data_IF_584208343011
#
_entry.id   IF_584208343011
#
_cell.length_a   1.000
_cell.length_b   1.000
_cell.length_c   1.000
_cell.angle_alpha   90.00
_cell.angle_beta   90.00
_cell.angle_gamma   90.00
#
_symmetry.space_group_name_H-M   'P 1'
#
loop_
_entity.id
_entity.type
_entity.pdbx_description
1 polymer ?
#
# COMPACT_ATOMS: atom_id res chain seq x y z
N UNK A 1 41.42 6.05 -6.80
CA UNK A 1 40.97 4.82 -6.72
C UNK A 1 39.75 4.52 -6.70
N UNK A 2 39.62 3.35 -8.14
CA UNK A 2 37.99 2.67 -8.28
C UNK A 2 37.67 1.83 -7.36
N UNK A 3 36.31 2.60 -6.73
CA UNK A 3 35.70 1.73 -5.96
C UNK A 3 35.13 0.95 -6.75
N UNK A 4 35.31 -0.55 -6.99
CA UNK A 4 34.19 -1.17 -7.37
C UNK A 4 32.94 -1.34 -6.50
N UNK A 5 32.16 -1.35 -7.59
CA UNK A 5 30.85 -1.64 -6.85
C UNK A 5 30.38 -3.14 -6.32
N UNK A 6 30.42 -3.54 -5.40
CA UNK A 6 30.13 -4.86 -4.83
C UNK A 6 28.76 -4.91 -5.91
N UNK A 7 28.73 -6.06 -6.67
CA UNK A 7 27.55 -6.59 -7.20
C UNK A 7 27.17 -7.58 -5.90
N UNK A 8 25.97 -7.50 -6.05
CA UNK A 8 24.94 -7.59 -4.90
C UNK A 8 24.72 -9.36 -4.88
N UNK A 9 24.27 -10.03 -4.43
CA UNK A 9 24.37 -11.32 -4.38
C UNK A 9 22.88 -11.55 -5.12
N UNK A 10 23.01 -12.99 -6.26
CA UNK A 10 21.97 -13.25 -7.10
C UNK A 10 20.87 -13.09 -6.53
N UNK A 11 19.96 -11.70 -7.19
CA UNK A 11 18.86 -11.26 -6.86
C UNK A 11 17.61 -11.87 -6.63
N UNK A 12 17.18 -11.69 -5.27
CA UNK A 12 15.92 -11.81 -4.66
C UNK A 12 14.96 -10.73 -5.69
N UNK A 13 14.26 -11.51 -6.45
CA UNK A 13 13.35 -10.00 -7.25
C UNK A 13 12.15 -10.05 -6.49
N UNK A 14 11.51 -8.66 -6.35
CA UNK A 14 10.37 -8.24 -5.23
C UNK A 14 9.13 -9.24 -5.89
N UNK A 15 8.62 -9.53 -4.87
CA UNK A 15 7.24 -10.10 -5.52
C UNK A 15 6.11 -9.42 -5.59
N UNK A 16 5.34 -9.10 -6.59
CA UNK A 16 4.18 -8.24 -6.98
C UNK A 16 3.17 -8.31 -5.92
N UNK A 17 2.43 -7.11 -5.05
CA UNK A 17 1.79 -7.54 -4.35
C UNK A 17 0.16 -6.39 -5.17
N UNK A 18 -1.08 -7.07 -4.73
CA UNK A 18 -1.77 -5.69 -4.76
C UNK A 18 -2.41 -5.41 -3.87
N UNK A 19 -2.60 -3.68 -3.69
CA UNK A 19 -3.05 -3.34 -2.00
C UNK A 19 -4.53 -3.31 -2.37
N UNK A 20 -5.28 -3.32 -1.06
CA UNK A 20 -6.50 -3.65 -0.96
C UNK A 20 -6.88 -2.23 -1.70
N UNK A 21 -8.15 -2.25 -2.31
CA UNK A 21 -9.32 -1.36 -2.82
C UNK A 21 -9.47 -0.21 -2.17
N UNK A 22 -8.78 0.68 -2.01
CA UNK A 22 -8.97 2.08 -1.08
C UNK A 22 -10.07 3.04 -1.47
N UNK A 23 -10.83 2.37 -2.48
CA UNK A 23 -12.24 3.39 -2.90
C UNK A 23 -13.48 2.50 -2.76
N UNK A 24 -14.48 3.22 -2.99
CA UNK A 24 -16.23 2.88 -2.94
C UNK A 24 -16.73 2.48 -4.28
N UNK A 25 -16.70 1.76 -4.81
CA UNK A 25 -17.18 0.99 -6.36
C UNK A 25 -18.46 0.26 -5.84
N UNK A 26 -19.38 0.35 -6.85
CA UNK A 26 -20.58 -0.22 -7.07
C UNK A 26 -19.64 -2.38 -6.60
N UNK A 27 -20.45 -2.38 -6.51
CA UNK A 27 -20.32 -4.52 -5.93
C UNK A 27 -20.10 -5.11 -7.60
N UNK A 28 -20.71 -4.72 -8.69
CA UNK A 28 -20.79 -5.24 -9.13
C UNK A 28 -18.83 -5.09 -10.22
N UNK A 29 -18.76 -3.34 -10.45
CA UNK A 29 -17.49 -3.18 -10.67
C UNK A 29 -16.44 -4.13 -9.82
N UNK A 30 -16.61 -4.02 -8.47
CA UNK A 30 -15.37 -4.60 -7.73
C UNK A 30 -15.19 -5.74 -7.69
N UNK A 31 -16.29 -6.52 -7.98
CA UNK A 31 -16.37 -8.04 -8.55
C UNK A 31 -15.84 -8.48 -10.29
N UNK A 32 -15.81 -7.28 -10.75
CA UNK A 32 -15.36 -7.48 -12.05
C UNK A 32 -13.61 -7.45 -11.78
N UNK A 33 -13.47 -6.39 -11.15
CA UNK A 33 -12.29 -5.98 -11.12
C UNK A 33 -11.32 -7.03 -10.41
N UNK A 34 -11.79 -7.86 -9.39
CA UNK A 34 -10.93 -8.60 -9.03
C UNK A 34 -11.01 -10.09 -9.79
N UNK A 35 -11.86 -10.34 -10.58
CA UNK A 35 -12.29 -11.36 -11.80
C UNK A 35 -10.56 -11.10 -13.03
N UNK A 36 -10.42 -9.93 -12.95
CA UNK A 36 -9.70 -9.58 -13.85
C UNK A 36 -7.74 -9.91 -13.16
N UNK A 37 -7.98 -9.72 -11.73
CA UNK A 37 -6.88 -9.84 -11.07
C UNK A 37 -6.26 -11.09 -10.86
N UNK A 38 -7.10 -12.25 -11.04
CA UNK A 38 -6.66 -13.88 -11.15
C UNK A 38 -5.93 -13.94 -12.51
N UNK A 39 -5.85 -12.78 -13.37
CA UNK A 39 -4.87 -13.41 -14.48
C UNK A 39 -3.71 -12.40 -14.40
N UNK A 40 -3.78 -11.77 -13.55
CA UNK A 40 -2.46 -10.71 -13.20
C UNK A 40 -1.38 -10.99 -12.89
N UNK A 41 -0.30 -10.91 -13.10
CA UNK A 41 1.03 -11.43 -12.17
C UNK A 41 1.48 -10.88 -10.71
N UNK A 42 0.36 -10.62 -9.85
CA UNK A 42 0.87 -10.73 -8.69
C UNK A 42 0.92 -11.72 -7.76
N UNK A 43 1.30 -12.10 -6.85
CA UNK A 43 1.37 -12.94 -5.93
C UNK A 43 0.32 -13.26 -5.10
N UNK A 44 0.60 -11.55 -3.74
CA UNK A 44 -0.35 -11.27 -3.02
C UNK A 44 -1.32 -10.17 -3.45
N UNK A 45 -2.62 -10.63 -3.21
CA UNK A 45 -3.79 -10.02 -3.20
C UNK A 45 -4.78 -9.35 -1.89
N UNK A 46 -4.46 -7.99 -1.52
CA UNK A 46 -4.98 -7.47 -0.47
C UNK A 46 -6.66 -7.40 -0.52
N UNK A 47 -7.51 -7.27 0.52
CA UNK A 47 -8.97 -7.75 0.08
C UNK A 47 -9.46 -6.88 1.50
N UNK A 48 -10.67 -6.47 1.28
CA UNK A 48 -11.25 -5.87 2.75
C UNK A 48 -11.30 -4.14 2.21
N UNK A 49 -12.13 -3.55 3.22
CA UNK A 49 -12.30 -2.29 3.16
C UNK A 49 -11.49 -1.22 4.20
N UNK A 50 -10.68 -0.74 4.02
CA UNK A 50 -9.27 -0.41 4.83
C UNK A 50 -9.44 1.11 5.40
N UNK A 51 -10.81 2.34 4.62
CA UNK A 51 -10.95 3.38 4.86
C UNK A 51 -12.15 3.62 5.67
N UNK A 52 -13.01 3.31 5.23
CA UNK A 52 -14.53 3.31 6.42
C UNK A 52 -15.64 2.60 6.79
N UNK A 53 -15.89 1.82 7.56
CA UNK A 53 -16.40 1.07 8.18
C UNK A 53 -17.82 1.41 7.48
N UNK A 54 -18.69 2.18 7.48
CA UNK A 54 -19.69 2.66 6.30
C UNK A 54 -19.79 1.70 5.15
N UNK A 55 -18.83 1.40 4.47
CA UNK A 55 -18.33 0.83 2.59
C UNK A 55 -19.12 -0.18 3.25
N UNK A 56 -20.00 -1.36 2.62
CA UNK A 56 -20.40 -2.03 2.40
C UNK A 56 -21.29 -3.09 1.20
N UNK A 57 -20.62 -2.26 -0.27
CA UNK A 57 -20.86 -3.22 -1.17
C UNK A 57 -20.88 -4.41 -1.44
N UNK A 58 -19.47 -4.75 -0.26
CA UNK A 58 -18.84 -6.30 -0.34
C UNK A 58 -18.76 -6.64 1.29
N UNK A 59 -19.81 -8.07 1.00
CA UNK A 59 -19.58 -8.58 2.85
C UNK A 59 -18.34 -9.54 3.11
N UNK A 60 -18.02 -9.42 4.39
CA UNK A 60 -16.88 -10.77 4.62
C UNK A 60 -17.04 -12.21 3.96
N UNK A 61 -18.11 -12.49 3.82
CA UNK A 61 -18.52 -13.55 2.85
C UNK A 61 -17.95 -13.36 1.52
N UNK A 62 -18.40 -12.16 0.77
CA UNK A 62 -17.59 -12.06 -0.36
C UNK A 62 -16.45 -11.63 -0.60
N UNK A 63 -15.69 -11.53 0.31
CA UNK A 63 -13.97 -11.47 0.79
C UNK A 63 -13.58 -12.71 0.48
N UNK A 64 -13.73 -13.57 1.62
CA UNK A 64 -13.50 -14.97 2.12
C UNK A 64 -13.79 -15.61 0.27
N UNK A 65 -15.13 -15.65 -0.51
CA UNK A 65 -14.89 -16.35 -1.83
C UNK A 65 -14.43 -15.39 -2.66
N UNK A 66 -14.07 -14.27 -2.67
CA UNK A 66 -13.01 -14.06 -3.90
C UNK A 66 -11.92 -14.09 -3.04
N UNK A 67 -11.09 -14.58 -1.99
CA UNK A 67 -9.87 -15.01 -1.38
C UNK A 67 -9.49 -16.35 -1.92
N UNK A 68 -10.88 -17.14 -2.22
CA UNK A 68 -10.53 -18.85 -2.49
C UNK A 68 -10.69 -18.88 -3.95
N UNK A 69 -11.33 -17.89 -4.75
CA UNK A 69 -10.34 -17.34 -6.06
C UNK A 69 -9.08 -17.73 -6.37
N UNK A 70 -9.19 -16.63 -5.47
CA UNK A 70 -7.35 -15.89 -5.65
C UNK A 70 -6.43 -17.23 -5.58
N UNK A 71 -6.69 -17.82 -4.31
CA UNK A 71 -6.17 -19.22 -3.61
C UNK A 71 -5.97 -20.17 -4.67
N UNK A 72 -7.09 -20.68 -5.83
CA UNK A 72 -7.32 -21.69 -6.93
C UNK A 72 -6.30 -20.83 -7.83
N UNK A 73 -6.23 -20.00 -8.36
CA UNK A 73 -5.23 -19.14 -8.94
C UNK A 73 -3.87 -19.25 -8.12
N UNK A 74 -3.80 -19.85 -7.49
CA UNK A 74 -2.22 -19.65 -6.86
C UNK A 74 -1.57 -18.26 -6.33
N UNK A 75 -2.94 -17.81 -5.90
CA UNK A 75 -2.22 -16.50 -5.22
C UNK A 75 -2.77 -16.19 -3.77
N UNK A 76 -1.34 -15.55 -3.02
CA UNK A 76 -2.27 -15.67 -1.48
C UNK A 76 -3.36 -14.37 -1.68
N UNK A 77 -4.03 -14.72 -0.79
CA UNK A 77 -5.37 -13.29 0.05
C UNK A 77 -5.09 -13.24 0.89
N UNK A 78 -5.29 -11.76 1.18
CA UNK A 78 -4.75 -11.18 2.62
C UNK A 78 -6.30 -10.45 3.12
N UNK A 79 -6.93 -11.04 3.62
CA UNK A 79 -7.89 -9.72 4.47
C UNK A 79 -7.43 -8.43 5.18
N UNK A 80 -8.11 -7.28 4.75
CA UNK A 80 -7.26 -5.63 5.38
C UNK A 80 -8.28 -5.43 6.39
N UNK A 81 -8.03 -5.07 7.42
CA UNK A 81 -8.65 -4.50 8.59
C UNK A 81 -8.53 -2.75 8.37
N UNK A 82 -9.70 -2.34 8.47
CA UNK A 82 -9.57 -0.45 9.33
C UNK A 82 -8.44 -0.01 9.65
N UNK A 83 -7.82 1.22 8.66
CA UNK A 83 -7.23 2.03 9.69
C UNK A 83 -7.42 2.69 10.10
N UNK A 84 -8.88 2.91 10.50
CA UNK A 84 -9.27 3.90 11.85
C UNK A 84 -10.68 3.28 12.28
N UNK A 85 -10.50 3.03 13.43
CA UNK A 85 -11.86 2.41 13.94
C UNK A 85 -12.28 3.41 14.91
N UNK A 86 -13.68 3.65 14.75
CA UNK A 86 -14.49 5.26 15.19
C UNK A 86 -15.67 4.31 15.90
N UNK A 87 -16.07 3.20 15.99
CA UNK A 87 -17.07 2.39 16.01
C UNK A 87 -17.17 1.43 17.09
N UNK A 88 -18.15 0.58 17.78
CA UNK A 88 -18.46 -0.59 17.96
C UNK A 88 -18.59 -1.43 16.85
N UNK A 89 -18.91 -1.02 15.54
CA UNK A 89 -19.62 -1.99 14.47
C UNK A 89 -18.17 -2.58 13.93
N UNK A 90 -16.96 -1.22 13.58
CA UNK A 90 -16.12 -1.58 13.24
C UNK A 90 -14.99 -2.35 14.12
N UNK A 91 -15.31 -2.72 15.48
CA UNK A 91 -14.40 -3.42 16.15
C UNK A 91 -15.11 -5.11 15.79
N UNK A 92 -16.42 -5.07 16.13
CA UNK A 92 -16.87 -6.42 15.54
C UNK A 92 -17.12 -7.01 14.19
N UNK A 93 -16.85 -6.05 13.28
CA UNK A 93 -16.50 -6.28 12.28
C UNK A 93 -15.02 -6.94 12.00
N UNK A 94 -13.66 -6.14 12.66
CA UNK A 94 -12.74 -6.42 13.00
C UNK A 94 -12.64 -7.93 13.30
N UNK A 95 -13.17 -8.00 14.76
CA UNK A 95 -13.22 -9.57 15.35
C UNK A 95 -13.54 -10.21 14.40
N UNK A 96 -14.49 -10.03 13.52
CA UNK A 96 -14.99 -11.59 12.63
C UNK A 96 -14.36 -11.55 11.59
N UNK A 97 -13.50 -10.65 11.02
CA UNK A 97 -12.26 -10.62 9.98
C UNK A 97 -11.35 -11.59 10.79
N UNK A 98 -11.45 -11.60 11.98
CA UNK A 98 -9.69 -12.44 12.40
C UNK A 98 -10.63 -13.52 12.74
N UNK A 99 -11.56 -13.87 13.64
CA UNK A 99 -12.70 -15.37 13.70
C UNK A 99 -12.60 -16.31 12.35
N UNK A 100 -12.53 -15.75 11.37
CA UNK A 100 -12.52 -16.14 9.95
C UNK A 100 -11.58 -17.49 9.86
N UNK A 101 -10.01 -17.05 9.84
CA UNK A 101 -9.13 -18.14 9.92
C UNK A 101 -8.72 -18.75 8.66
N UNK A 102 -9.57 -18.22 7.05
CA UNK A 102 -9.91 -19.05 5.94
C UNK A 102 -8.19 -18.07 5.65
N UNK A 103 -8.41 -16.73 5.41
CA UNK A 103 -7.47 -16.12 4.88
C UNK A 103 -6.43 -15.25 5.95
N UNK A 104 -5.25 -15.14 5.79
CA UNK A 104 -4.39 -14.51 6.70
C UNK A 104 -4.94 -13.21 6.74
N UNK A 105 -4.70 -12.03 8.09
CA UNK A 105 -5.22 -11.34 7.98
C UNK A 105 -3.85 -9.85 8.17
N UNK A 106 -4.33 -8.87 7.50
CA UNK A 106 -3.60 -7.39 7.29
C UNK A 106 -3.98 -6.81 8.63
N UNK A 107 -3.16 -6.65 9.91
CA UNK A 107 -3.80 -5.47 10.79
C UNK A 107 -2.89 -4.22 10.43
N UNK A 108 -4.07 -3.16 10.31
CA UNK A 108 -3.94 -1.91 10.41
C UNK A 108 -4.06 -0.90 11.29
N UNK A 109 -4.40 -1.69 12.89
CA UNK A 109 -4.96 -1.04 14.17
C UNK A 109 -4.75 -2.02 15.21
N UNK A 110 -4.27 -1.24 16.10
CA UNK A 110 -3.74 -2.44 17.38
C UNK A 110 -4.91 -2.87 18.16
N UNK A 111 -6.26 -2.58 17.76
CA UNK A 111 -6.71 -3.49 18.32
C UNK A 111 -6.73 -5.07 17.09
N UNK A 112 -6.90 -5.02 16.09
CA UNK A 112 -6.42 -6.23 15.08
C UNK A 112 -5.49 -6.72 15.45
N UNK A 113 -4.03 -6.08 16.03
CA UNK A 113 -3.06 -6.68 16.21
C UNK A 113 -3.10 -7.98 17.46
N UNK A 114 -3.80 -6.85 18.54
CA UNK A 114 -4.40 -7.73 20.30
C UNK A 114 -5.16 -8.75 19.61
N UNK A 115 -5.86 -9.03 18.66
CA UNK A 115 -7.23 -10.23 18.83
C UNK A 115 -5.98 -10.90 18.35
N UNK A 116 -5.14 -10.79 17.25
CA UNK A 116 -4.02 -11.93 16.14
C UNK A 116 -2.51 -12.19 17.58
N UNK A 117 -2.34 -11.79 17.98
CA UNK A 117 -1.30 -11.88 18.57
C UNK A 117 -1.18 -13.03 19.35
N UNK A 118 0.03 -14.21 19.13
CA UNK A 118 -0.35 -15.57 19.32
C UNK A 118 -1.21 -16.18 19.00
N UNK A 119 -2.31 -15.75 18.45
CA UNK A 119 -2.98 -16.63 17.79
C UNK A 119 -2.95 -17.09 16.50
N UNK A 120 -2.58 -16.28 15.62
CA UNK A 120 -2.29 -16.48 14.38
C UNK A 120 -1.17 -15.46 13.48
N UNK A 121 -0.40 -15.80 12.87
CA UNK A 121 0.88 -15.11 11.53
C UNK A 121 -0.55 -14.22 11.16
N UNK A 122 0.03 -12.77 11.34
CA UNK A 122 -0.40 -11.87 10.35
C UNK A 122 0.34 -11.09 9.88
N UNK A 123 -0.13 -9.94 8.64
CA UNK A 123 0.60 -9.18 8.58
C UNK A 123 0.61 -7.22 8.81
N UNK A 124 1.75 -6.81 9.35
CA UNK A 124 1.56 -5.45 10.40
C UNK A 124 1.51 -4.60 8.74
N UNK A 125 -0.06 -3.57 8.55
CA UNK A 125 -0.26 -2.96 7.93
C UNK A 125 0.39 -1.69 7.97
N UNK A 126 0.25 -0.43 6.65
CA UNK A 126 1.26 0.61 6.97
C UNK A 126 0.29 1.45 7.86
N UNK A 127 -0.73 1.00 8.40
CA UNK A 127 -1.44 2.29 9.20
C UNK A 127 -0.99 1.98 10.76
N UNK A 128 -0.39 1.25 10.80
CA UNK A 128 0.22 0.89 12.55
C UNK A 128 1.36 1.86 12.38
N UNK A 129 1.55 2.84 11.90
CA UNK A 129 2.77 3.95 11.74
C UNK A 129 4.31 3.56 12.54
N UNK A 130 5.12 2.37 12.22
CA UNK A 130 5.76 1.68 12.53
C UNK A 130 7.23 2.00 11.92
N UNK A 131 7.87 2.99 12.29
CA UNK A 131 8.96 3.85 12.77
C UNK A 131 10.34 3.58 13.19
N UNK A 132 10.24 2.58 14.46
CA UNK A 132 11.18 2.25 15.02
C UNK A 132 11.71 0.79 15.15
N UNK A 133 13.05 -0.09 14.95
CA UNK A 133 13.00 -0.93 15.89
C UNK A 133 12.29 -1.96 16.73
N UNK A 134 12.09 -1.37 17.65
CA UNK A 134 11.72 -2.27 18.70
C UNK A 134 9.92 -2.08 18.54
N UNK A 135 9.23 -1.22 18.05
CA UNK A 135 7.95 -1.44 18.26
C UNK A 135 7.89 -2.54 16.74
N UNK A 136 8.65 -2.90 15.57
CA UNK A 136 8.76 -3.67 15.16
C UNK A 136 9.34 -5.19 15.52
N UNK A 137 9.92 -5.39 16.27
CA UNK A 137 10.50 -6.30 17.18
C UNK A 137 9.10 -6.66 18.16
N UNK A 138 8.38 -6.01 18.79
CA UNK A 138 7.38 -6.27 19.62
C UNK A 138 5.97 -6.65 18.50
N UNK A 139 5.95 -6.40 17.33
CA UNK A 139 4.94 -6.59 16.95
C UNK A 139 5.34 -8.18 16.04
N UNK A 140 6.74 -8.35 15.82
CA UNK A 140 6.83 -9.76 15.44
C UNK A 140 6.87 -10.70 16.37
N UNK A 141 7.23 -10.36 17.71
CA UNK A 141 6.68 -11.23 19.01
C UNK A 141 5.46 -11.86 19.16
N UNK A 142 4.53 -10.74 18.63
CA UNK A 142 3.33 -10.90 18.74
C UNK A 142 2.81 -11.76 17.07
N UNK A 143 3.65 -11.88 16.33
CA UNK A 143 3.38 -13.18 15.02
C UNK A 143 3.16 -12.31 13.95
N UNK A 144 3.67 -10.89 13.74
CA UNK A 144 3.94 -10.09 12.41
C UNK A 144 4.65 -11.33 11.85
N UNK A 145 4.43 -11.90 10.61
CA UNK A 145 5.49 -12.55 10.01
C UNK A 145 6.13 -11.46 8.26
N UNK A 146 5.31 -10.40 8.23
CA UNK A 146 5.75 -9.67 7.13
C UNK A 146 5.25 -7.40 7.71
N UNK A 147 6.14 -7.01 7.34
CA UNK A 147 5.59 -5.49 7.85
C UNK A 147 5.42 -4.74 6.82
N UNK A 148 4.55 -4.02 6.73
CA UNK A 148 4.46 -3.03 5.21
C UNK A 148 4.51 -1.61 5.93
N UNK A 149 6.35 -1.13 4.97
CA UNK A 149 6.45 -0.08 5.46
C UNK A 149 5.47 1.30 5.35
N UNK A 150 5.79 2.34 6.38
CA UNK A 150 5.10 3.46 6.07
C UNK A 150 5.68 4.39 4.98
N UNK A 151 4.52 5.20 4.23
CA UNK A 151 5.14 5.51 2.72
C UNK A 151 5.84 6.48 3.06
N UNK A 152 6.41 7.15 4.44
CA UNK A 152 6.81 8.09 4.16
C UNK A 152 8.75 7.56 4.67
N UNK A 153 8.35 6.33 4.96
CA UNK A 153 9.35 5.92 5.54
C UNK A 153 10.92 6.26 4.05
N UNK A 154 12.36 6.56 4.09
CA UNK A 154 13.00 6.51 3.24
C UNK A 154 13.80 5.16 3.56
N UNK A 155 14.08 4.73 1.78
CA UNK A 155 14.98 3.34 1.74
C UNK A 155 15.77 3.19 2.92
N UNK A 156 16.87 4.25 3.10
CA UNK A 156 18.17 4.02 4.06
C UNK A 156 17.39 3.94 5.21
N UNK A 157 16.42 4.16 6.07
CA UNK A 157 15.65 3.87 7.03
C UNK A 157 14.90 2.73 7.59
N UNK A 158 14.63 2.02 6.50
CA UNK A 158 13.99 0.90 5.94
C UNK A 158 15.71 -0.31 6.36
N UNK A 159 16.37 -0.09 5.86
CA UNK A 159 17.74 -0.55 6.09
C UNK A 159 18.33 -0.54 6.91
N UNK A 160 18.47 0.17 8.06
CA UNK A 160 18.56 0.63 9.37
C UNK A 160 17.81 -0.19 10.28
N UNK A 161 16.30 -0.37 10.04
CA UNK A 161 15.62 -0.88 11.07
C UNK A 161 15.58 -2.64 10.62
N UNK A 162 16.14 -2.86 9.27
CA UNK A 162 15.98 -4.39 8.96
C UNK A 162 17.56 -4.95 9.88
N UNK A 163 18.44 -3.75 9.81
CA UNK A 163 19.73 -4.23 10.37
C UNK A 163 19.57 -4.13 12.00
N UNK A 164 18.91 -3.25 12.32
CA UNK A 164 18.62 -3.26 14.39
C UNK A 164 17.68 -4.85 14.22
N UNK A 165 16.71 -4.78 13.47
CA UNK A 165 16.93 -6.05 13.39
C UNK A 165 17.02 -7.66 13.75
N UNK A 166 17.29 -8.55 15.42
CA UNK A 166 17.88 -9.79 15.51
C UNK A 166 17.36 -10.95 14.51
N UNK A 167 16.30 -10.90 13.90
CA UNK A 167 15.77 -11.58 13.38
C UNK A 167 14.87 -11.36 11.98
N UNK A 168 14.87 -12.03 11.00
CA UNK A 168 14.22 -11.43 9.89
C UNK A 168 12.45 -11.13 9.81
N UNK A 169 12.26 -10.22 9.34
CA UNK A 169 10.43 -10.28 8.69
C UNK A 169 10.56 -9.95 7.63
N UNK A 170 9.18 -10.45 6.46
CA UNK A 170 9.65 -9.88 5.39
C UNK A 170 9.08 -8.65 5.07
N UNK A 171 9.84 -7.73 4.20
CA UNK A 171 9.48 -6.02 4.19
C UNK A 171 8.44 -5.93 3.07
N UNK A 172 7.59 -5.23 2.85
CA UNK A 172 6.59 -4.93 1.92
C UNK A 172 6.49 -3.28 2.06
N UNK A 173 6.93 -2.85 0.48
CA UNK A 173 6.66 -1.11 0.63
C UNK A 173 5.42 -1.09 -0.76
N UNK A 174 4.80 0.33 -0.32
CA UNK A 174 3.71 1.05 -1.59
C UNK A 174 4.36 1.24 -2.33
N UNK A 175 4.36 0.42 -3.84
CA UNK A 175 5.89 1.07 -4.59
C UNK A 175 5.03 1.68 -6.04
N UNK A 176 3.17 1.52 -6.07
CA UNK A 176 2.52 2.43 -6.90
C UNK A 176 1.40 2.42 -6.29
N UNK A 177 1.28 3.70 -6.48
CA UNK A 177 -0.27 4.32 -6.25
C UNK A 177 -0.40 5.60 -5.36
N UNK A 178 -1.65 6.35 -5.04
CA UNK A 178 -1.76 7.41 -4.29
C UNK A 178 -1.59 7.04 -2.95
N UNK A 179 -0.55 8.00 -2.16
CA UNK A 179 -0.16 7.72 -0.86
C UNK A 179 -0.87 7.99 -0.05
N UNK A 180 -1.45 7.06 1.11
CA UNK A 180 -2.36 7.07 1.60
C UNK A 180 -1.76 8.17 3.05
N UNK A 181 -1.70 9.41 3.40
CA UNK A 181 -1.41 10.04 3.91
C UNK A 181 -1.57 10.63 5.25
N UNK A 182 -3.22 10.45 5.73
CA UNK A 182 -3.72 10.67 6.96
C UNK A 182 -5.25 10.00 6.96
N UNK A 183 -5.72 9.46 8.14
CA UNK A 183 -7.10 9.42 8.38
C UNK A 183 -7.69 10.66 9.28
N UNK A 184 -9.00 10.65 8.92
CA UNK A 184 -9.31 11.39 10.30
C UNK A 184 -11.08 11.24 10.45
N UNK A 185 -11.57 11.36 11.77
CA UNK A 185 -12.39 10.87 12.16
C UNK A 185 -14.25 11.62 11.07
N UNK A 186 -13.62 12.62 10.39
CA UNK A 186 -14.68 13.09 9.48
C UNK A 186 -14.17 12.88 8.16
N UNK A 187 -15.24 12.75 7.44
CA UNK A 187 -15.69 12.71 6.03
C UNK A 187 -15.38 13.52 5.37
N UNK A 188 -14.73 13.99 4.70
CA UNK A 188 -14.01 15.06 3.73
C UNK A 188 -15.45 14.81 2.24
N UNK A 189 -15.35 13.80 1.91
CA UNK A 189 -16.33 13.54 1.05
C UNK A 189 -17.98 14.00 0.84
N UNK A 190 -18.44 13.54 2.56
CA UNK A 190 -19.57 13.82 2.99
C UNK A 190 -19.61 15.57 3.13
N UNK A 191 -18.61 15.67 3.47
CA UNK A 191 -18.81 17.23 3.63
C UNK A 191 -18.78 18.12 2.54
N UNK A 192 -17.84 18.05 1.49
CA UNK A 192 -17.78 18.36 0.20
C UNK A 192 -19.21 18.28 -0.66
N UNK A 193 -20.21 17.27 -0.15
CA UNK A 193 -21.59 17.25 -0.54
C UNK A 193 -22.47 17.94 0.30
N UNK A 194 -22.33 18.72 1.07
CA UNK A 194 -22.97 19.39 2.06
C UNK A 194 -23.94 18.30 3.25
N UNK A 195 -23.63 17.23 3.53
CA UNK A 195 -23.55 16.23 4.02
C UNK A 195 -22.88 15.94 5.76
N UNK A 196 -23.87 15.48 7.03
CA UNK A 196 -22.97 14.79 7.60
C UNK A 196 -22.50 14.05 7.51
N UNK A 197 -21.20 13.60 8.29
CA UNK A 197 -20.80 11.59 8.12
C UNK A 197 -21.66 10.90 8.34
N UNK A 198 -22.82 11.20 9.07
CA UNK A 198 -23.59 9.72 9.75
C UNK A 198 -24.54 10.24 8.66
N UNK A 199 -25.04 10.61 7.87
CA UNK A 199 -26.06 11.02 6.61
C UNK A 199 -25.30 11.05 5.05
N UNK A 200 -24.50 10.72 5.19
CA UNK A 200 -23.00 10.66 3.89
C UNK A 200 -24.02 10.00 2.80
N UNK A 201 -24.80 9.52 2.48
CA UNK A 201 -25.38 8.66 1.12
C UNK A 201 -24.77 7.80 0.71
N UNK A 202 -23.55 7.34 1.58
CA UNK A 202 -22.62 7.01 0.16
C UNK A 202 -21.97 7.87 -0.72
N UNK A 203 -22.12 9.02 -0.96
CA UNK A 203 -21.63 9.91 -1.91
C UNK A 203 -20.51 9.54 -2.49
N UNK A 204 -19.26 8.94 -1.30
CA UNK A 204 -17.95 8.53 -2.08
C UNK A 204 -18.05 7.41 -3.34
N UNK A 205 -19.31 6.46 -3.57
CA UNK A 205 -19.32 5.72 -4.92
C UNK A 205 -19.23 6.36 -5.99
N UNK A 206 -19.50 7.82 -6.33
CA UNK A 206 -19.67 8.74 -7.30
C UNK A 206 -17.93 9.27 -7.83
N UNK A 207 -17.00 9.05 -6.67
CA UNK A 207 -15.74 9.52 -7.03
C UNK A 207 -15.13 8.17 -6.83
N UNK A 208 -14.61 7.66 -7.83
CA UNK A 208 -14.25 6.30 -7.95
C UNK A 208 -12.71 6.17 -7.73
N UNK A 209 -12.14 7.37 -8.02
CA UNK A 209 -10.57 7.94 -7.52
C UNK A 209 -10.16 8.65 -6.55
N UNK A 210 -11.14 9.16 -5.69
CA UNK A 210 -11.79 10.11 -4.51
C UNK A 210 -12.41 11.54 -5.27
N UNK A 211 -11.33 12.46 -5.15
CA UNK A 211 -12.16 13.87 -5.01
C UNK A 211 -10.34 14.70 -4.90
N UNK A 212 -10.64 15.05 -6.07
CA UNK A 212 -8.96 15.76 -5.91
C UNK A 212 -9.10 17.42 -5.81
N UNK A 213 -8.25 18.10 -4.97
CA UNK A 213 -8.08 18.49 -4.25
C UNK A 213 -6.92 19.44 -4.80
N UNK A 214 -7.35 20.89 -5.23
CA UNK A 214 -5.84 22.39 -5.49
C UNK A 214 -5.79 23.10 -4.67
N UNK A 215 -4.70 23.51 -4.45
CA UNK A 215 -4.48 25.29 -3.77
C UNK A 215 -5.72 26.08 -5.05
N UNK A 216 -5.33 27.54 -4.67
CA UNK A 216 -6.08 28.87 -5.02
C UNK A 216 -5.29 29.13 -5.92
N UNK A 217 -4.28 28.77 -6.93
CA UNK A 217 -3.32 28.90 -7.27
C UNK A 217 -3.65 27.73 -8.66
N UNK A 218 -4.69 26.83 -8.54
CA UNK A 218 -4.77 25.26 -9.10
C UNK A 218 -3.94 24.34 -9.45
N UNK A 219 -2.70 24.35 -7.89
CA UNK A 219 -1.53 22.96 -8.30
C UNK A 219 -2.16 22.10 -7.54
N UNK A 220 -2.49 20.65 -7.75
CA UNK A 220 -2.84 19.76 -7.25
C UNK A 220 -1.82 19.60 -6.08
N UNK A 221 -2.71 19.68 -4.75
CA UNK A 221 -2.86 19.44 -3.42
C UNK A 221 -2.80 17.70 -3.02
N UNK A 222 -3.78 17.45 -2.73
CA UNK A 222 -4.64 16.39 -2.28
C UNK A 222 -5.66 15.44 -3.27
N UNK A 223 -5.85 14.20 -2.22
CA UNK A 223 -6.73 13.62 -3.10
C UNK A 223 -7.66 12.91 -1.77
N UNK A 224 -9.02 13.77 -1.88
CA UNK A 224 -9.82 12.96 -0.91
C UNK A 224 -10.92 11.67 -0.92
N UNK A 225 -10.36 11.29 -0.35
CA UNK A 225 -11.64 9.48 -0.52
C UNK A 225 -11.93 9.06 1.18
N UNK A 226 -13.26 10.07 1.39
CA UNK A 226 -13.95 9.70 2.07
C UNK A 226 -13.62 10.23 3.81
N UNK A 227 -12.69 9.62 5.13
CA UNK A 227 -11.93 9.70 5.90
C UNK A 227 -10.45 10.04 5.27
N UNK A 228 -9.95 10.00 4.41
CA UNK A 228 -8.66 9.37 4.16
C UNK A 228 -8.29 10.67 3.06
N UNK A 229 -7.34 11.42 3.57
CA UNK A 229 -6.31 12.43 2.66
C UNK A 229 -5.11 11.22 1.88
N UNK A 230 -5.14 11.45 0.56
CA UNK A 230 -3.90 10.57 -0.18
C UNK A 230 -3.32 12.21 -1.04
N UNK A 231 -2.03 11.50 -1.76
CA UNK A 231 -1.22 12.39 -2.19
C UNK A 231 -2.13 13.24 -3.69
N UNK A 232 -1.95 13.89 -4.34
CA UNK A 232 -2.86 14.71 -5.49
C UNK A 232 -2.72 13.97 -6.57
N UNK A 233 -0.96 13.07 -6.44
CA UNK A 233 -0.54 12.07 -8.14
C UNK A 233 -0.26 10.57 -6.99
N UNK A 234 -0.14 10.05 -8.17
CA UNK A 234 0.66 8.68 -7.34
C UNK A 234 1.81 8.56 -7.73
N UNK A 235 2.56 7.85 -6.61
CA UNK A 235 3.75 7.48 -6.56
C UNK A 235 4.22 6.30 -7.16
N UNK A 236 5.17 6.18 -7.87
CA UNK A 236 5.56 5.20 -8.56
C UNK A 236 7.27 5.02 -8.34
N UNK A 237 7.56 3.24 -8.06
CA UNK A 237 9.12 3.01 -7.40
C UNK A 237 9.53 2.05 -8.82
N UNK A 238 9.03 2.22 -10.14
CA UNK A 238 9.58 1.81 -11.06
C UNK A 238 10.90 1.60 -11.22
N UNK A 239 11.24 2.71 -11.24
CA UNK A 239 12.93 2.93 -11.75
C UNK A 239 13.40 2.37 -10.55
N UNK A 240 13.56 2.39 -8.45
CA UNK A 240 13.86 1.87 -8.23
C UNK A 240 13.40 0.31 -7.72
N UNK A 241 12.65 0.00 -8.77
CA UNK A 241 12.53 -1.58 -8.27
C UNK A 241 13.62 -2.71 -8.13
N UNK A 242 14.62 -2.66 -9.32
CA UNK A 242 16.05 -3.68 -9.23
C UNK A 242 16.37 -3.58 -8.22
N UNK A 243 16.75 -2.35 -7.07
CA UNK A 243 17.09 -1.86 -6.50
C UNK A 243 16.91 -1.95 -5.03
N UNK A 244 15.46 -2.60 -4.41
CA UNK A 244 14.61 -3.33 -3.58
C UNK A 244 14.98 -3.69 -3.34
N UNK A 245 15.38 -5.11 -3.56
CA UNK A 245 16.13 -6.46 -2.76
C UNK A 245 17.32 -5.94 -2.33
N UNK A 246 18.01 -5.31 -2.22
CA UNK A 246 19.00 -4.58 -1.77
C UNK A 246 18.52 -3.72 -0.88
N UNK A 247 18.23 -3.20 -0.83
CA UNK A 247 17.35 -2.38 0.90
C UNK A 247 16.63 -3.73 1.52
N UNK A 248 16.62 -4.92 1.15
CA UNK A 248 15.55 -5.66 2.06
C UNK A 248 14.46 -6.09 1.86
N UNK A 249 13.54 -5.44 1.21
CA UNK A 249 12.55 -5.29 -0.07
C UNK A 249 11.89 -6.72 -0.37
N UNK A 250 11.18 -7.53 0.31
CA UNK A 250 10.88 -8.67 -0.44
C UNK A 250 9.20 -8.11 -1.00
N UNK A 251 8.79 -7.26 -1.53
CA UNK A 251 7.49 -7.34 -1.59
C UNK A 251 6.98 -5.71 -2.25
N UNK A 252 6.31 -5.81 -3.36
CA UNK A 252 6.05 -4.28 -3.93
C UNK A 252 4.77 -3.90 -3.99
N UNK A 253 4.23 -2.81 -3.25
CA UNK A 253 2.46 -3.05 -3.64
C UNK A 253 2.48 -1.93 -4.43
N UNK A 254 1.43 -2.39 -5.49
CA UNK A 254 0.87 -1.71 -6.38
C UNK A 254 -0.83 -1.62 -5.72
N UNK A 255 -1.43 -0.17 -5.43
CA UNK A 255 -2.40 0.52 -5.01
C UNK A 255 -3.30 0.39 -5.68
N UNK A 256 -4.72 -0.26 -6.05
CA UNK A 256 -5.70 0.00 -6.95
C UNK A 256 -5.97 1.25 -7.59
N UNK A 257 -6.08 1.41 -8.59
CA UNK A 257 -6.88 2.56 -9.45
C UNK A 257 -8.32 1.93 -10.21
N UNK A 258 -9.25 3.34 -10.43
CA UNK A 258 -10.40 2.91 -10.95
C UNK A 258 -10.17 2.63 -12.91
N UNK A 259 -9.09 3.12 -13.10
CA UNK A 259 -7.94 2.50 -14.61
C UNK A 259 -6.54 2.47 -14.31
N UNK A 260 -6.09 1.99 -15.20
CA UNK A 260 -4.72 1.35 -15.69
C UNK A 260 -4.04 0.82 -14.97
N UNK A 261 -4.62 -0.15 -13.80
CA UNK A 261 -3.81 -0.89 -12.60
C UNK A 261 -3.64 -1.90 -13.36
N UNK A 262 -4.14 -2.79 -13.79
CA UNK A 262 -3.58 -3.92 -15.09
C UNK A 262 -2.33 -3.72 -15.51
N UNK A 263 -2.37 -2.42 -16.37
CA UNK A 263 -0.85 -2.11 -17.50
C UNK A 263 -0.19 -1.41 -16.35
N UNK A 264 -0.36 -1.32 -15.11
CA UNK A 264 1.01 -0.42 -14.21
C UNK A 264 1.76 -2.10 -13.89
N UNK A 265 0.79 -2.51 -13.15
CA UNK A 265 1.43 -4.54 -13.01
C UNK A 265 1.83 -5.04 -13.89
N UNK A 266 1.56 -4.61 -15.06
CA UNK A 266 2.35 -5.56 -16.22
C UNK A 266 3.92 -5.28 -16.54
N UNK A 267 3.56 -3.28 -16.14
CA UNK A 267 4.53 -2.65 -16.13
C UNK A 267 6.28 -3.25 -15.39
N UNK A 268 5.47 -3.20 -13.98
CA UNK A 268 6.31 -3.87 -12.28
C UNK A 268 7.02 -5.28 -12.89
N UNK A 269 5.88 -6.26 -13.75
CA UNK A 269 6.31 -7.62 -13.99
C UNK A 269 7.10 -7.42 -15.19
N UNK A 270 7.21 -6.78 -16.39
CA UNK A 270 8.19 -6.77 -17.17
C UNK A 270 9.32 -6.65 -16.54
N UNK A 271 9.50 -5.40 -15.64
CA UNK A 271 11.01 -4.58 -15.24
C UNK A 271 11.27 -5.80 -14.52
N UNK A 272 10.97 -6.71 -13.41
CA UNK A 272 11.42 -7.50 -12.88
C UNK A 272 11.74 -8.91 -13.45
N UNK A 273 11.08 -8.81 -14.72
CA UNK A 273 11.98 -10.06 -15.50
C UNK A 273 12.69 -9.90 -16.22
N UNK A 274 13.00 -8.46 -16.30
CA UNK A 274 14.01 -8.04 -17.17
C UNK A 274 13.68 -7.78 -18.68
N UNK A 275 12.47 -7.89 -19.28
CA UNK A 275 12.24 -7.83 -20.24
C UNK A 275 12.32 -6.46 -20.28
N UNK A 276 11.88 -5.57 -19.75
CA UNK A 276 11.46 -3.80 -20.10
C UNK A 276 12.99 -3.17 -18.67
N UNK A 277 13.35 -1.93 -19.44
CA UNK A 277 14.20 -1.24 -18.58
C UNK A 277 13.32 -0.55 -17.39
N UNK A 278 14.01 -0.06 -16.38
CA UNK A 278 13.02 0.40 -15.85
C UNK A 278 12.97 2.05 -15.23
N UNK A 279 13.84 2.51 -16.87
CA UNK A 279 13.71 3.88 -16.89
C UNK A 279 12.85 4.05 -17.56
N UNK A 280 12.61 3.15 -18.76
CA UNK A 280 11.80 2.87 -20.02
C UNK A 280 10.55 2.44 -19.50
N UNK A 281 9.84 2.09 -18.82
CA UNK A 281 8.93 1.47 -17.65
C UNK A 281 8.28 2.51 -17.18
N UNK A 282 9.26 3.69 -16.44
CA UNK A 282 8.89 5.03 -15.90
C UNK A 282 8.22 5.60 -16.66
N UNK A 283 8.85 5.71 -17.58
CA UNK A 283 8.15 6.68 -18.80
C UNK A 283 7.13 6.43 -19.05
N UNK A 284 6.95 5.29 -20.00
CA UNK A 284 5.90 4.57 -20.13
C UNK A 284 4.22 4.94 -18.57
N UNK A 285 5.01 4.87 -17.81
CA UNK A 285 3.71 4.65 -16.59
C UNK A 285 3.58 6.24 -16.70
N UNK A 286 4.23 7.25 -16.85
CA UNK A 286 4.27 8.74 -16.34
C UNK A 286 3.28 9.43 -18.20
N UNK A 287 3.40 8.91 -19.34
CA UNK A 287 2.60 9.53 -20.29
C UNK A 287 1.30 9.14 -20.24
N UNK A 288 0.36 8.59 -19.14
CA UNK A 288 -0.77 8.54 -19.48
C UNK A 288 -1.19 9.51 -18.06
N UNK A 289 -0.25 9.39 -17.34
CA UNK A 289 -0.45 9.76 -15.53
C UNK A 289 0.40 11.10 -15.06
N UNK A 290 0.17 12.26 -14.49
CA UNK A 290 0.62 13.09 -13.98
C UNK A 290 1.48 12.10 -12.76
N UNK A 291 2.71 11.32 -13.08
CA UNK A 291 3.37 10.75 -12.15
C UNK A 291 4.68 11.75 -11.81
N UNK A 292 5.13 11.76 -10.96
CA UNK A 292 5.64 11.26 -10.19
C UNK A 292 6.55 12.15 -8.93
N UNK A 293 6.11 11.29 -7.79
CA UNK A 293 6.53 11.55 -6.42
C UNK A 293 7.12 10.12 -5.90
N UNK A 294 7.99 10.44 -6.00
CA UNK A 294 9.03 9.28 -5.12
C UNK A 294 9.92 9.65 -3.99
N UNK A 295 10.20 11.47 -3.75
CA UNK A 295 10.67 11.61 -2.93
C UNK A 295 10.87 11.48 -1.57
N UNK A 296 10.25 10.76 -0.81
CA UNK A 296 9.73 9.60 0.87
C UNK A 296 11.13 8.66 0.25
N UNK A 297 10.69 7.58 -0.56
CA UNK A 297 11.90 6.70 -0.60
C UNK A 297 13.27 7.53 -0.97
N UNK A 298 13.19 8.25 -1.43
CA UNK A 298 14.78 9.06 -1.52
C UNK A 298 15.71 10.29 -0.29
N UNK A 299 14.31 10.05 0.74
CA UNK A 299 14.21 11.14 2.32
C UNK A 299 14.03 12.81 1.58
N UNK A 300 13.37 12.67 0.51
CA UNK A 300 13.17 14.21 0.26
C UNK A 300 11.31 14.19 0.58
N UNK A 301 10.72 15.36 0.18
CA UNK A 301 9.34 15.47 0.67
C UNK A 301 8.75 14.46 -0.63
N UNK A 302 7.65 14.60 -0.05
CA UNK A 302 6.50 13.55 -1.04
C UNK A 302 6.75 13.51 -2.30
N UNK A 303 6.40 15.05 -2.70
CA UNK A 303 5.96 15.88 -3.63
C UNK A 303 6.97 15.96 -4.76
N UNK A 304 8.22 15.77 -4.39
CA UNK A 304 9.54 15.79 -5.01
C UNK A 304 9.55 14.14 -6.00
N UNK A 305 9.62 14.77 -7.27
CA UNK A 305 10.41 13.68 -8.35
C UNK A 305 11.72 13.43 -8.11
N UNK A 306 12.42 12.11 -8.34
CA UNK A 306 13.69 12.68 -8.78
C UNK A 306 13.77 11.20 -9.99
N UNK A 307 14.43 12.08 -10.97
CA UNK A 307 15.00 11.57 -12.27
C UNK A 307 15.82 9.96 -11.73
N UNK A 308 15.49 9.15 -12.94
CA UNK A 308 16.28 7.93 -12.77
C UNK A 308 17.85 8.32 -13.08
N UNK A 309 18.87 7.71 -12.15
CA UNK A 309 19.74 8.10 -12.42
C UNK A 309 20.90 9.28 -11.68
N UNK A 310 19.96 10.10 -10.68
CA UNK A 310 21.06 11.05 -10.05
C UNK A 310 21.22 10.55 -8.79
N UNK A 311 22.33 10.73 -8.80
CA UNK A 311 23.23 10.34 -7.48
C UNK A 311 22.77 10.49 -5.82
N UNK A 312 22.58 9.51 -5.29
CA UNK A 312 22.35 9.15 -3.81
C UNK A 312 22.35 10.56 -2.92
N UNK A 313 22.04 11.21 -2.14
CA UNK A 313 22.47 12.37 -1.35
C UNK A 313 22.90 11.42 -0.08
N UNK A 314 24.06 11.43 0.82
CA UNK A 314 24.03 11.20 2.05
C UNK A 314 23.48 11.24 3.09
N UNK A 315 23.14 10.10 3.63
CA UNK A 315 22.17 10.78 4.83
C UNK A 315 22.30 11.38 5.81
N UNK A 316 21.48 12.20 6.45
CA UNK A 316 21.19 13.64 6.85
C UNK A 316 22.11 13.63 7.95
N UNK A 317 22.24 12.54 8.65
CA UNK A 317 23.75 12.46 9.58
C UNK A 317 24.84 12.72 9.51
N UNK A 318 25.03 13.33 8.06
CA UNK A 318 26.32 13.57 7.94
C UNK A 318 26.85 15.31 7.29
N UNK A 319 25.68 15.80 8.05
CA UNK A 319 25.68 17.45 8.06
C UNK A 319 26.48 17.83 9.53
N UNK A 320 27.20 18.82 9.52
CA UNK A 320 28.02 19.16 10.71
C UNK A 320 27.13 19.97 11.39
#
# INVERSE_FOLDING_TARGET
MNGTVASSPAGIVPKLTLGPLPYYWPRERTLAFYREVLAWPVEVVYLGETVCGKRHELRLADWIDIGAKLAAAGKEAVLSTLGLIEAEADLRAVRSMVEQRRLRVEANDMNAVHLLAGRAPFVAGPFLNVYNADTLRLLRDAGAVRWVAPVELAASGIATLREELAAPIEIEVIAHGRLPLAMSARCFTARYHNLSKDHCEYRCIRHPDGIALATQDGEPLFTMNGIQTQSAQPMTLLAELPHLAGVGVGYARISPQSDGTGRIVALFDAVRRGELDASEAFARASADETVAANGYWHGRSGRAARAAGEPHLPPLSARP
#
